data_IF_735650393456
#
_entry.id   IF_735650393456
#
_cell.length_a   1.000
_cell.length_b   1.000
_cell.length_c   1.000
_cell.angle_alpha   90.00
_cell.angle_beta   90.00
_cell.angle_gamma   90.00
#
_symmetry.space_group_name_H-M   'P 1'
#
loop_
_entity.id
_entity.type
_entity.pdbx_description
1 polymer ?
#
# COMPACT_ATOMS: atom_id res chain seq x y z
N UNK A 1 5.02 0.54 20.50
CA UNK A 1 3.92 1.24 20.45
C UNK A 1 3.02 1.31 19.25
N UNK A 2 1.87 1.30 18.85
CA UNK A 2 1.04 1.44 17.59
C UNK A 2 1.73 3.14 17.12
N UNK A 3 1.50 3.17 15.83
CA UNK A 3 2.13 4.36 15.07
C UNK A 3 0.67 4.62 15.13
N UNK A 4 0.08 5.94 15.02
CA UNK A 4 -0.88 6.85 14.61
C UNK A 4 -0.56 7.72 13.84
N UNK A 5 -1.76 8.81 13.46
CA UNK A 5 -1.22 10.28 12.68
C UNK A 5 -0.88 10.71 13.09
N UNK A 6 -0.96 11.30 14.81
CA UNK A 6 0.31 11.62 15.56
C UNK A 6 1.12 11.81 15.71
N UNK A 7 1.53 10.01 15.88
CA UNK A 7 3.28 9.21 16.32
C UNK A 7 3.70 9.98 14.42
N UNK A 8 3.42 10.24 13.57
CA UNK A 8 3.54 10.28 12.10
C UNK A 8 4.06 12.44 12.30
N UNK A 9 3.26 13.44 12.53
CA UNK A 9 3.24 14.21 13.03
C UNK A 9 4.73 14.15 14.15
N UNK A 10 4.82 13.69 15.36
CA UNK A 10 5.78 13.75 15.87
C UNK A 10 6.87 13.51 15.33
N UNK A 11 7.26 12.79 14.16
CA UNK A 11 8.55 12.53 13.45
C UNK A 11 8.63 13.31 12.45
N UNK A 12 7.65 14.25 11.80
CA UNK A 12 8.08 14.95 11.17
C UNK A 12 8.71 16.25 11.70
N UNK A 13 7.79 16.87 13.25
CA UNK A 13 8.43 17.77 14.18
C UNK A 13 10.25 17.51 14.41
N UNK A 14 10.37 16.09 15.42
CA UNK A 14 12.00 15.61 14.92
C UNK A 14 12.52 15.32 13.77
N UNK A 15 12.32 15.61 12.73
CA UNK A 15 13.39 15.56 11.72
C UNK A 15 13.49 13.52 11.90
N UNK A 16 13.33 12.77 12.25
CA UNK A 16 12.67 11.67 11.87
C UNK A 16 11.75 11.40 10.74
N UNK A 17 12.47 10.02 10.24
CA UNK A 17 11.87 9.65 8.77
C UNK A 17 11.31 8.75 8.78
N UNK A 18 10.02 8.46 7.90
CA UNK A 18 8.95 7.75 8.04
C UNK A 18 9.05 6.97 7.04
N UNK A 19 9.06 5.85 7.71
CA UNK A 19 9.34 4.38 6.66
C UNK A 19 7.44 3.84 6.06
N UNK A 20 7.39 3.86 5.21
CA UNK A 20 6.07 3.28 4.47
C UNK A 20 6.04 2.12 3.12
N UNK A 21 5.58 1.13 3.55
CA UNK A 21 5.53 0.09 2.30
C UNK A 21 3.63 -0.57 1.97
N UNK A 22 3.55 -0.60 0.62
CA UNK A 22 2.53 -1.43 0.89
C UNK A 22 2.44 -2.83 1.14
N UNK A 23 1.08 -3.30 1.68
CA UNK A 23 0.46 -4.55 1.67
C UNK A 23 -0.59 -4.80 1.50
N UNK A 24 -1.13 -6.03 1.00
CA UNK A 24 -2.12 -6.35 0.45
C UNK A 24 -2.89 -8.00 0.69
N UNK A 25 -2.29 -8.46 2.10
CA UNK A 25 -2.07 -9.51 3.05
C UNK A 25 -1.99 -9.33 4.08
N UNK A 26 -2.52 -10.70 5.04
CA UNK A 26 -1.89 -11.00 6.51
C UNK A 26 -0.69 -11.23 6.47
N UNK A 27 0.13 -12.00 6.03
CA UNK A 27 0.94 -12.55 5.59
C UNK A 27 2.28 -11.22 5.69
N UNK A 28 2.14 -10.47 4.45
CA UNK A 28 2.76 -9.50 4.19
C UNK A 28 3.43 -8.64 5.02
N UNK A 29 1.54 -7.97 5.44
CA UNK A 29 1.68 -7.22 6.41
C UNK A 29 2.27 -7.68 7.95
N UNK A 30 1.92 -8.20 8.07
CA UNK A 30 2.60 -9.30 9.84
C UNK A 30 4.42 -9.23 9.44
N UNK A 31 5.11 -9.26 8.27
CA UNK A 31 6.53 -9.35 8.43
C UNK A 31 6.90 -7.91 8.65
N UNK A 32 6.28 -7.04 7.67
CA UNK A 32 6.32 -5.39 7.57
C UNK A 32 6.61 -4.84 9.04
N UNK A 33 4.89 -5.27 9.68
CA UNK A 33 5.19 -4.38 10.79
C UNK A 33 6.15 -5.24 12.01
N UNK A 34 6.65 -6.28 11.96
CA UNK A 34 7.76 -7.08 12.81
C UNK A 34 9.26 -6.61 12.48
N UNK A 35 9.32 -6.24 11.32
CA UNK A 35 10.47 -5.11 10.28
C UNK A 35 10.19 -3.81 11.24
N UNK A 36 9.51 -3.03 11.71
CA UNK A 36 9.35 -1.90 11.98
C UNK A 36 9.40 -0.79 11.18
N UNK A 37 8.47 -1.13 10.28
CA UNK A 37 7.73 -0.53 9.31
C UNK A 37 7.20 0.76 9.30
N UNK A 38 6.39 2.06 9.84
CA UNK A 38 5.65 3.07 10.13
C UNK A 38 4.29 2.60 10.19
N UNK A 39 4.08 2.93 8.45
CA UNK A 39 3.42 2.74 7.75
C UNK A 39 2.85 1.67 7.07
N UNK A 40 1.49 1.21 6.73
CA UNK A 40 1.67 0.18 5.34
C UNK A 40 0.76 0.86 4.54
N UNK A 41 -0.02 0.87 3.56
CA UNK A 41 -0.58 1.40 2.38
C UNK A 41 -0.96 -0.03 1.99
N UNK A 42 -2.56 -0.19 1.95
CA UNK A 42 -3.27 -0.85 1.05
C UNK A 42 -3.95 -0.08 -0.25
N UNK A 43 -2.38 0.00 -1.16
CA UNK A 43 -2.68 0.92 -2.52
C UNK A 43 -4.05 0.16 -3.28
N UNK A 44 -4.83 1.05 -4.01
CA UNK A 44 -5.32 0.44 -5.35
C UNK A 44 -4.23 -0.27 -6.56
N UNK A 45 -2.69 -0.01 -6.35
CA UNK A 45 -1.75 -0.58 -6.73
C UNK A 45 -2.33 -1.96 -6.98
N UNK A 46 -3.00 -2.76 -5.77
CA UNK A 46 -3.46 -4.09 -5.61
C UNK A 46 -4.04 -4.50 -7.10
N UNK A 47 -4.55 -3.35 -7.84
CA UNK A 47 -4.84 -4.01 -8.93
C UNK A 47 -3.77 -4.32 -9.95
N UNK A 48 -2.74 -3.70 -10.31
CA UNK A 48 -1.25 -3.96 -11.15
C UNK A 48 -0.90 -5.06 -10.19
N UNK A 49 -0.37 -5.37 -9.44
CA UNK A 49 0.75 -6.31 -8.63
C UNK A 49 -0.24 -7.56 -8.19
N UNK A 50 -1.69 -7.42 -8.10
CA UNK A 50 -2.40 -8.84 -7.24
C UNK A 50 -3.36 -9.09 -8.31
N UNK A 51 -4.11 -8.36 -8.71
CA UNK A 51 -5.07 -8.49 -9.58
C UNK A 51 -4.75 -8.76 -11.03
N UNK A 52 -3.59 -8.34 -11.55
CA UNK A 52 -3.13 -8.36 -12.87
C UNK A 52 -4.01 -7.45 -14.13
N UNK A 53 -4.28 -6.46 -13.30
CA UNK A 53 -5.05 -5.19 -14.29
C UNK A 53 -4.01 -4.30 -14.85
N UNK A 54 -3.92 -3.54 -15.92
CA UNK A 54 -3.11 -3.18 -16.46
C UNK A 54 -3.12 -1.62 -16.15
N UNK A 55 -4.57 -1.03 -15.25
CA UNK A 55 -4.16 -0.28 -14.14
C UNK A 55 -5.17 -0.11 -13.01
N UNK A 56 -5.08 0.47 -12.13
CA UNK A 56 -6.08 1.26 -10.68
C UNK A 56 -7.35 1.11 -10.51
N UNK A 57 -8.30 1.42 -12.01
CA UNK A 57 -9.25 1.47 -12.55
C UNK A 57 -10.15 1.02 -12.35
N UNK A 58 -9.89 -0.37 -12.80
CA UNK A 58 -10.94 -1.79 -12.04
C UNK A 58 -11.03 -1.94 -10.60
N UNK A 59 -10.22 -1.08 -9.55
CA UNK A 59 -10.52 -2.17 -8.51
C UNK A 59 -11.53 -1.28 -7.68
N UNK A 60 -12.32 -2.01 -7.03
CA UNK A 60 -13.69 -1.47 -6.45
C UNK A 60 -13.36 -1.38 -5.17
N UNK A 61 -14.58 -0.88 -4.11
CA UNK A 61 -14.28 -0.61 -2.67
C UNK A 61 -14.43 -2.17 -2.00
N UNK A 62 -14.91 -3.04 -2.64
CA UNK A 62 -14.91 -4.67 -2.16
C UNK A 62 -13.68 -4.94 -1.93
N UNK A 63 -12.91 -4.57 -3.28
CA UNK A 63 -11.42 -5.33 -3.18
C UNK A 63 -10.50 -4.70 -2.22
N UNK A 64 -10.77 -3.26 -2.01
CA UNK A 64 -10.33 -2.50 -1.20
C UNK A 64 -10.09 -3.13 0.04
N UNK A 65 -11.45 -3.45 0.89
CA UNK A 65 -11.88 -3.72 2.05
C UNK A 65 -11.39 -4.74 2.75
N UNK A 66 -11.54 -6.10 1.32
CA UNK A 66 -10.89 -7.65 1.38
C UNK A 66 -9.48 -7.76 2.00
N UNK A 67 -8.89 -6.62 0.90
CA UNK A 67 -7.27 -6.86 1.19
C UNK A 67 -7.11 -5.89 2.66
N UNK A 68 -7.50 -4.79 2.77
CA UNK A 68 -7.76 -4.26 4.10
C UNK A 68 -8.07 -4.76 5.49
N UNK A 69 -9.07 -5.50 5.27
CA UNK A 69 -8.93 -6.32 6.48
C UNK A 69 -8.22 -7.53 6.88
N UNK A 70 -7.57 -7.60 5.80
CA UNK A 70 -6.14 -8.96 5.87
C UNK A 70 -5.14 -8.15 6.84
N UNK A 71 -4.79 -6.98 5.66
CA UNK A 71 -3.54 -6.21 6.41
C UNK A 71 -3.72 -5.47 7.93
N UNK A 72 -5.04 -4.82 8.34
CA UNK A 72 -5.17 -4.49 9.18
C UNK A 72 -5.27 -5.61 10.37
N UNK A 73 -5.93 -7.02 10.14
CA UNK A 73 -5.54 -7.97 11.10
C UNK A 73 -3.60 -8.39 11.35
N UNK A 74 -2.92 -7.79 10.08
CA UNK A 74 -1.51 -8.33 10.26
C UNK A 74 -0.72 -7.60 11.11
N UNK A 75 -1.24 -5.87 11.17
CA UNK A 75 -0.49 -4.55 11.36
C UNK A 75 -0.68 -4.54 12.66
N UNK A 76 0.18 -4.79 13.54
CA UNK A 76 -0.41 -4.30 15.29
C UNK A 76 0.51 -2.77 15.60
N UNK A 77 1.23 -2.53 14.95
CA UNK A 77 2.44 -1.41 15.60
C UNK A 77 2.34 -0.24 14.38
N UNK A 78 2.46 -0.71 13.27
CA UNK A 78 2.07 0.09 11.72
C UNK A 78 0.85 0.50 11.59
N UNK A 79 1.08 2.40 11.65
CA UNK A 79 -0.12 2.61 10.83
C UNK A 79 -1.50 2.17 9.59
N UNK A 80 -2.18 1.85 9.43
CA UNK A 80 -3.04 1.25 8.20
C UNK A 80 -3.75 2.41 7.68
N UNK A 81 -3.27 2.40 6.02
CA UNK A 81 -4.03 3.44 5.38
C UNK A 81 -4.65 2.87 4.12
N UNK A 82 -6.08 2.40 4.17
CA UNK A 82 -6.41 2.10 3.09
C UNK A 82 -6.68 2.82 2.07
N UNK A 83 -6.63 2.62 0.40
CA UNK A 83 -6.97 3.76 -0.46
C UNK A 83 -8.39 4.03 -0.56
N UNK A 84 -9.32 4.87 -1.12
CA UNK A 84 -10.51 4.94 -1.72
C UNK A 84 -10.09 4.94 -3.40
N UNK A 85 -10.76 3.66 -3.70
CA UNK A 85 -10.43 3.36 -4.91
C UNK A 85 -10.89 4.45 -6.17
N UNK A 86 -10.85 4.53 -7.70
CA UNK A 86 -11.46 5.75 -8.50
C UNK A 86 -13.07 5.01 -8.29
N UNK A 87 -13.58 6.67 -8.54
CA UNK A 87 -15.44 6.75 -8.41
C UNK A 87 -15.78 6.39 -7.41
N UNK A 88 -14.87 6.03 -6.15
CA UNK A 88 -15.67 5.96 -4.89
C UNK A 88 -15.57 7.38 -4.45
N UNK A 89 -14.79 8.37 -4.52
CA UNK A 89 -15.43 9.61 -3.86
C UNK A 89 -15.21 10.82 -4.63
N UNK A 90 -14.93 10.65 -6.08
CA UNK A 90 -14.95 11.68 -7.08
C UNK A 90 -17.02 12.26 -7.26
N UNK A 91 -17.54 11.44 -7.50
CA UNK A 91 -18.94 11.37 -7.76
C UNK A 91 -19.79 12.56 -6.92
N UNK A 92 -19.20 12.52 -5.36
CA UNK A 92 -20.06 13.39 -4.74
C UNK A 92 -19.73 13.45 -2.94
N UNK A 93 -19.68 14.53 -2.44
CA UNK A 93 -19.35 14.61 -0.89
C UNK A 93 -19.91 13.23 -0.03
N UNK A 94 -21.68 13.13 -0.12
CA UNK A 94 -21.74 11.98 0.19
C UNK A 94 -21.42 10.92 0.03
N UNK A 95 -20.89 10.06 -1.02
CA UNK A 95 -20.34 9.14 -1.58
C UNK A 95 -18.96 8.71 -1.21
N UNK A 96 -17.79 9.92 -0.92
CA UNK A 96 -16.92 10.13 -0.67
C UNK A 96 -16.70 9.43 0.98
N UNK A 97 -17.89 10.13 1.70
CA UNK A 97 -17.82 10.08 3.46
C UNK A 97 -18.48 8.63 3.89
N UNK A 98 -19.68 8.04 2.79
CA UNK A 98 -19.97 6.69 3.02
C UNK A 98 -18.90 5.93 2.89
N UNK A 99 -18.43 5.85 1.17
CA UNK A 99 -17.46 5.31 1.02
C UNK A 99 -16.23 4.59 1.83
N UNK A 100 -15.54 6.28 2.43
CA UNK A 100 -14.59 6.03 3.62
C UNK A 100 -14.89 5.32 5.00
N UNK A 101 -16.30 6.04 5.29
CA UNK A 101 -16.65 4.76 6.28
C UNK A 101 -16.97 3.13 6.33
N UNK A 102 -17.34 2.86 5.27
CA UNK A 102 -17.55 1.56 4.82
C UNK A 102 -16.17 1.00 5.13
N UNK A 103 -14.59 1.37 4.59
CA UNK A 103 -13.91 1.06 4.60
C UNK A 103 -13.26 0.87 5.93
N UNK A 104 -13.43 1.98 6.56
CA UNK A 104 -13.11 2.50 7.90
C UNK A 104 -13.93 1.12 9.39
N UNK A 105 -14.84 0.90 8.97
CA UNK A 105 -15.55 -0.39 9.54
C UNK A 105 -15.25 -1.89 9.33
N UNK A 106 -15.39 -2.24 7.58
CA UNK A 106 -15.51 -3.26 7.34
C UNK A 106 -13.46 -3.72 7.62
N UNK A 107 -12.70 -2.87 7.31
CA UNK A 107 -11.42 -3.17 7.43
C UNK A 107 -10.85 -2.88 9.31
N UNK A 108 -11.33 -2.31 9.85
CA UNK A 108 -10.35 -1.71 11.16
C UNK A 108 -9.34 -1.09 10.52
N UNK A 109 -9.05 -0.26 9.63
CA UNK A 109 -7.96 0.26 9.37
C UNK A 109 -7.65 1.39 10.20
N UNK A 110 -6.62 2.10 10.72
CA UNK A 110 -6.26 3.43 10.77
C UNK A 110 -6.76 4.69 10.17
N UNK A 111 -6.73 4.50 8.63
CA UNK A 111 -7.33 6.00 7.92
C UNK A 111 -7.70 5.52 6.41
N UNK A 112 -7.91 6.48 5.32
CA UNK A 112 -8.01 6.46 4.23
C UNK A 112 -6.76 7.43 3.33
N UNK A 113 -6.58 6.97 2.24
CA UNK A 113 -6.08 7.52 1.25
C UNK A 113 -6.96 8.13 0.22
N UNK A 114 -6.71 9.37 -0.44
CA UNK A 114 -7.40 9.60 -1.67
C UNK A 114 -6.64 10.40 -2.76
N UNK A 115 -6.63 10.74 -3.86
CA UNK A 115 -6.30 11.37 -4.72
C UNK A 115 -6.62 12.48 -5.05
N UNK A 116 -5.91 13.81 -5.19
CA UNK A 116 -6.11 14.64 -5.97
C UNK A 116 -6.04 15.94 -5.07
N UNK A 117 -5.99 16.98 -5.69
CA UNK A 117 -5.99 18.40 -5.25
C UNK A 117 -6.89 19.45 -4.74
N UNK A 118 -6.71 20.53 -4.95
CA UNK A 118 -8.10 21.91 -4.88
C UNK A 118 -9.18 20.72 -5.18
N UNK A 119 -9.20 20.46 -5.97
CA UNK A 119 -10.66 19.58 -6.44
C UNK A 119 -11.37 18.44 -5.61
N UNK A 120 -11.01 17.65 -4.98
CA UNK A 120 -11.11 16.78 -3.75
C UNK A 120 -11.13 17.77 -2.41
N UNK A 121 -10.55 18.70 -1.67
CA UNK A 121 -10.97 19.28 -0.51
C UNK A 121 -12.21 19.27 -0.24
N UNK A 122 -13.39 19.56 -0.91
CA UNK A 122 -14.41 19.25 -0.59
C UNK A 122 -14.83 18.09 0.34
N UNK A 123 -14.42 16.89 0.03
CA UNK A 123 -14.34 15.70 -0.01
C UNK A 123 -13.46 15.34 1.77
N UNK A 124 -12.43 15.45 1.35
CA UNK A 124 -11.48 15.67 2.51
C UNK A 124 -11.76 16.26 3.35
N UNK A 125 -12.56 17.56 3.30
CA UNK A 125 -12.96 18.12 4.55
C UNK A 125 -13.86 17.72 5.50
N UNK A 126 -14.79 17.01 4.80
CA UNK A 126 -16.10 16.03 5.02
C UNK A 126 -15.80 14.55 5.61
N UNK A 127 -14.89 14.20 5.11
CA UNK A 127 -14.30 12.92 6.08
C UNK A 127 -13.58 13.40 6.88
N UNK A 128 -12.79 14.03 7.16
CA UNK A 128 -12.31 14.01 8.51
C UNK A 128 -13.10 14.97 9.18
N UNK A 129 -14.29 16.04 8.61
CA UNK A 129 -15.59 16.46 9.75
C UNK A 129 -15.99 15.13 10.58
N UNK A 130 -16.32 14.39 9.37
CA UNK A 130 -16.67 12.61 10.01
C UNK A 130 -15.88 11.85 11.10
N UNK A 131 -14.47 12.25 11.59
CA UNK A 131 -13.75 11.79 12.16
C UNK A 131 -12.94 10.75 11.87
N UNK A 132 -12.91 10.32 10.61
CA UNK A 132 -12.03 9.97 9.44
C UNK A 132 -11.36 10.13 8.86
N UNK A 133 -9.21 10.13 9.85
CA UNK A 133 -8.10 10.59 8.99
C UNK A 133 -7.92 10.57 7.38
N UNK A 134 -7.65 11.15 6.46
CA UNK A 134 -7.10 11.32 5.75
C UNK A 134 -5.83 11.75 5.03
N UNK A 135 -4.90 10.61 4.71
CA UNK A 135 -3.96 10.93 3.65
C UNK A 135 -4.13 11.35 2.79
N UNK A 136 -3.65 12.27 1.60
CA UNK A 136 -3.83 13.25 0.63
C UNK A 136 -2.84 12.40 -0.34
N UNK A 137 -3.27 12.59 -2.00
CA UNK A 137 -1.72 11.97 -2.91
C UNK A 137 -1.83 13.32 -3.78
N UNK A 138 -1.03 13.51 -4.32
CA UNK A 138 -0.38 15.05 -5.21
C UNK A 138 0.76 13.88 -6.41
N UNK A 139 0.49 14.97 -7.02
CA UNK A 139 2.02 14.64 -8.43
C UNK A 139 1.38 13.87 -9.23
N UNK A 140 1.79 12.17 -9.47
CA UNK A 140 1.03 11.69 -10.71
C UNK A 140 0.51 10.81 -9.65
N UNK A 141 -0.91 10.93 -10.05
CA UNK A 141 -2.17 10.11 -9.32
C UNK A 141 -2.56 8.81 -10.36
N UNK A 142 -2.00 7.74 -10.02
CA UNK A 142 -2.40 6.88 -10.95
C UNK A 142 -4.07 6.43 -11.49
N UNK A 143 -4.93 6.93 -11.01
CA UNK A 143 -6.09 7.22 -10.80
C UNK A 143 -6.48 7.97 -12.11
N UNK A 144 -5.83 8.75 -12.62
CA UNK A 144 -5.89 10.12 -13.37
C UNK A 144 -5.26 9.90 -14.48
N UNK A 145 -4.43 8.65 -14.59
CA UNK A 145 -3.53 8.26 -15.52
C UNK A 145 -4.11 8.24 -17.23
N UNK A 146 -5.46 8.18 -17.54
CA UNK A 146 -6.20 8.61 -18.75
C UNK A 146 -6.38 9.98 -19.19
N UNK A 147 -6.27 10.61 -18.52
CA UNK A 147 -6.28 11.91 -18.26
C UNK A 147 -4.86 12.64 -18.20
N UNK A 148 -4.43 12.52 -18.20
CA UNK A 148 -2.66 12.63 -17.86
C UNK A 148 -1.44 12.14 -19.38
N UNK A 149 -2.71 11.38 -19.89
CA UNK A 149 -1.95 10.64 -21.30
C UNK A 149 -1.00 9.49 -20.60
N UNK A 150 -0.94 8.61 -19.55
CA UNK A 150 -0.15 7.83 -19.14
C UNK A 150 0.59 8.26 -17.79
N UNK A 151 2.01 8.04 -17.52
CA UNK A 151 2.51 7.76 -16.31
C UNK A 151 3.91 8.87 -16.50
N UNK A 152 3.45 9.91 -15.92
CA UNK A 152 4.42 11.19 -16.46
C UNK A 152 5.11 11.94 -15.30
N UNK A 153 6.30 12.55 -14.84
CA UNK A 153 6.57 13.26 -13.72
C UNK A 153 5.50 14.44 -14.15
N UNK A 154 4.97 14.98 -13.07
CA UNK A 154 4.48 16.13 -12.62
C UNK A 154 5.47 17.64 -12.02
N UNK A 155 4.80 18.19 -11.63
CA UNK A 155 5.40 19.68 -11.98
C UNK A 155 6.57 20.20 -12.77
N UNK A 156 6.68 19.93 -13.77
CA UNK A 156 7.84 20.33 -14.75
C UNK A 156 7.72 21.79 -15.50
N UNK A 157 6.35 22.46 -14.95
CA UNK A 157 6.54 23.36 -15.82
C UNK A 157 6.85 24.46 -14.09
N UNK A 158 6.87 25.82 -14.49
CA UNK A 158 7.20 26.71 -13.02
C UNK A 158 5.49 27.06 -12.23
N UNK A 159 4.50 26.53 -13.73
CA UNK A 159 3.08 26.97 -13.14
C UNK A 159 2.45 25.95 -12.62
N UNK A 160 2.65 24.34 -13.25
CA UNK A 160 2.32 23.59 -12.64
C UNK A 160 2.69 22.73 -11.05
N UNK A 161 4.24 23.77 -11.29
CA UNK A 161 4.85 23.79 -9.75
C UNK A 161 4.04 24.42 -9.00
N UNK A 162 4.13 25.42 -9.16
CA UNK A 162 2.84 26.59 -8.31
C UNK A 162 1.64 26.14 -7.53
N UNK A 163 1.02 25.47 -9.18
CA UNK A 163 -0.10 25.07 -8.87
C UNK A 163 -0.06 23.64 -7.43
N UNK A 164 0.94 22.96 -7.35
CA UNK A 164 1.18 21.40 -6.58
C UNK A 164 1.49 22.33 -5.37
N UNK A 165 2.27 23.23 -5.04
CA UNK A 165 2.71 23.76 -4.05
C UNK A 165 1.12 24.15 -3.17
N UNK A 166 0.11 25.05 -4.30
CA UNK A 166 -1.01 25.36 -3.65
C UNK A 166 -2.30 24.16 -3.19
N UNK A 167 -2.12 23.29 -4.34
CA UNK A 167 -2.90 21.90 -4.44
C UNK A 167 -2.58 21.27 -2.32
N UNK A 168 -0.62 20.99 -2.23
CA UNK A 168 -0.52 20.70 -0.74
C UNK A 168 -1.73 21.41 0.10
N UNK A 169 -1.34 23.03 0.13
CA UNK A 169 -1.22 24.05 1.13
C UNK A 169 -3.21 23.41 0.88
N UNK A 170 -3.79 23.45 0.08
CA UNK A 170 -5.51 23.05 0.33
C UNK A 170 -5.94 22.17 1.12
N UNK A 171 -5.24 20.67 0.62
CA UNK A 171 -5.06 19.64 1.27
C UNK A 171 -5.46 19.52 2.66
N UNK A 172 -4.17 20.03 3.11
CA UNK A 172 -3.55 20.76 4.54
C UNK A 172 -5.07 21.54 5.31
N UNK A 173 -5.21 22.18 4.60
CA UNK A 173 -6.26 23.23 5.00
C UNK A 173 -7.56 22.34 5.12
N UNK A 174 -7.54 21.50 4.06
CA UNK A 174 -8.75 20.37 4.52
C UNK A 174 -8.96 19.71 5.22
N UNK A 175 -7.76 19.42 6.12
CA UNK A 175 -7.73 18.25 7.32
C UNK A 175 -7.01 17.28 6.98
N UNK A 176 -6.33 16.98 5.63
CA UNK A 176 -5.48 16.09 5.71
C UNK A 176 -3.99 15.72 7.01
N UNK A 177 -4.08 14.61 6.91
CA UNK A 177 -3.15 14.45 8.06
C UNK A 177 -1.51 14.43 7.65
N UNK A 178 -1.40 14.26 6.20
CA UNK A 178 -0.10 13.61 5.08
C UNK A 178 -0.19 14.09 4.22
N UNK A 179 0.55 13.92 3.52
CA UNK A 179 0.30 14.32 1.73
C UNK A 179 1.42 13.10 0.98
N UNK A 180 0.87 12.22 0.14
CA UNK A 180 2.08 11.41 -0.86
C UNK A 180 2.08 12.11 -1.91
N UNK A 181 4.16 12.69 -1.97
CA UNK A 181 3.83 13.15 -3.52
C UNK A 181 4.56 12.34 -4.07
N UNK A 182 4.22 12.06 -5.23
CA UNK A 182 4.47 10.86 -6.77
C UNK A 182 4.96 11.44 -7.71
N UNK A 183 6.04 10.58 -8.32
CA UNK A 183 6.17 10.89 -9.39
C UNK A 183 6.90 13.09 -9.39
N UNK A 184 7.32 13.53 -8.30
CA UNK A 184 7.89 15.36 -8.92
C UNK A 184 8.95 15.15 -8.52
N UNK A 185 9.80 16.12 -9.56
CA UNK A 185 11.50 16.58 -9.09
C UNK A 185 11.26 17.13 -7.86
N UNK A 186 12.27 16.34 -7.33
CA UNK A 186 13.44 16.56 -5.91
C UNK A 186 13.27 17.94 -5.48
N UNK A 187 13.77 18.62 -5.89
CA UNK A 187 13.64 20.16 -6.02
C UNK A 187 12.46 20.99 -5.52
N UNK A 188 11.68 20.15 -6.05
CA UNK A 188 9.69 20.63 -5.99
C UNK A 188 9.42 19.74 -4.36
N UNK A 189 9.37 18.72 -4.47
CA UNK A 189 9.11 17.87 -3.30
C UNK A 189 9.82 18.87 -1.94
N UNK A 190 10.81 18.84 -2.17
CA UNK A 190 11.47 19.54 -0.61
C UNK A 190 10.75 21.08 -0.70
N UNK A 191 10.16 22.09 -1.43
CA UNK A 191 9.64 22.81 -1.34
C UNK A 191 8.46 22.80 -0.92
N UNK A 192 7.80 21.70 -1.66
CA UNK A 192 6.21 21.61 -0.87
C UNK A 192 6.06 20.95 0.84
N UNK A 193 7.59 20.17 1.18
CA UNK A 193 7.89 19.83 1.90
C UNK A 193 7.84 20.70 2.98
N UNK A 194 8.80 21.93 3.01
CA UNK A 194 8.93 23.30 3.28
C UNK A 194 7.94 24.14 3.46
N UNK A 195 6.94 24.29 2.45
CA UNK A 195 5.31 25.06 2.79
C UNK A 195 4.39 24.54 3.15
N UNK A 196 4.37 23.16 3.82
CA UNK A 196 3.25 22.66 4.74
C UNK A 196 3.98 21.99 6.02
N UNK A 197 2.64 21.97 6.76
CA UNK A 197 3.07 21.57 8.91
C UNK A 197 3.04 19.70 8.95
N UNK A 198 1.73 19.20 7.71
CA UNK A 198 1.87 17.77 7.70
C UNK A 198 2.90 17.28 7.06
N UNK A 199 2.89 15.81 7.08
CA UNK A 199 4.44 14.85 6.57
C UNK A 199 3.94 14.53 5.35
N UNK A 200 5.14 14.99 4.68
CA UNK A 200 5.24 14.29 3.20
C UNK A 200 5.77 13.03 3.18
N UNK A 201 5.54 12.27 2.41
CA UNK A 201 5.53 11.18 2.17
C UNK A 201 6.18 10.54 0.18
N UNK A 202 7.42 10.67 0.69
CA UNK A 202 7.52 10.69 -1.10
C UNK A 202 7.88 9.19 -1.97
N UNK A 203 7.27 9.11 -3.01
CA UNK A 203 7.55 8.21 -3.77
C UNK A 203 7.99 8.88 -5.31
N UNK A 204 9.13 8.41 -5.96
CA UNK A 204 9.86 9.04 -6.90
C UNK A 204 9.56 10.70 -6.55
N UNK A 205 9.73 11.38 -5.54
CA UNK A 205 10.35 11.86 -5.17
C UNK A 205 10.94 13.01 -4.73
N UNK A 206 12.44 12.09 -4.54
CA UNK A 206 13.99 12.41 -3.95
C UNK A 206 14.17 12.37 -2.32
N UNK A 207 14.78 12.69 -1.89
CA UNK A 207 14.99 12.38 -0.19
C UNK A 207 14.58 13.72 0.52
N UNK A 208 14.25 14.46 -0.14
CA UNK A 208 13.58 15.90 0.43
C UNK A 208 12.43 15.67 1.04
N UNK A 209 11.27 14.49 1.30
CA UNK A 209 10.36 14.39 2.10
C UNK A 209 10.51 13.83 3.63
N UNK A 210 9.54 14.00 4.49
CA UNK A 210 9.77 13.15 5.33
C UNK A 210 9.45 11.59 5.60
N UNK A 211 8.81 11.41 5.06
CA UNK A 211 9.28 9.77 4.75
C UNK A 211 9.45 9.58 3.43
N UNK A 212 9.28 7.94 3.26
CA UNK A 212 9.09 7.07 1.99
C UNK A 212 8.61 5.83 1.61
N UNK A 213 7.94 5.88 0.79
CA UNK A 213 6.66 4.63 0.31
C UNK A 213 7.10 3.99 -0.82
N UNK A 214 7.56 2.77 -0.93
CA UNK A 214 7.69 1.97 -2.00
C UNK A 214 6.45 0.48 -2.12
N UNK A 215 5.98 0.24 -3.13
CA UNK A 215 5.32 -0.64 -3.61
C UNK A 215 6.46 -2.11 -3.28
N UNK A 216 5.92 -2.71 -2.27
CA UNK A 216 6.70 -3.41 -1.79
C UNK A 216 6.81 -4.77 -3.15
N UNK A 217 6.24 -5.29 -3.71
CA UNK A 217 6.72 -6.21 -5.27
C UNK A 217 7.61 -5.53 -5.55
N UNK A 218 7.28 -4.45 -5.81
CA UNK A 218 8.75 -3.61 -6.59
C UNK A 218 10.15 -3.59 -5.69
N UNK A 219 10.39 -3.67 -4.87
CA UNK A 219 11.51 -2.90 -4.03
C UNK A 219 12.15 -5.06 -3.79
N UNK A 220 11.25 -5.79 -3.77
CA UNK A 220 11.26 -7.55 -3.69
C UNK A 220 11.73 -8.03 -5.05
N UNK A 221 11.47 -6.67 -6.16
CA UNK A 221 11.59 -8.02 -7.59
C UNK A 221 10.42 -8.89 -7.74
N UNK A 222 9.82 -8.63 -7.12
CA UNK A 222 8.20 -9.90 -7.20
C UNK A 222 7.54 -9.77 -8.77
N UNK A 223 7.95 -8.31 -8.58
CA UNK A 223 6.72 -8.02 -10.16
C UNK A 223 7.85 -7.41 -11.16
N UNK A 224 7.77 -7.94 -12.16
CA UNK A 224 9.07 -8.15 -13.23
C UNK A 224 8.69 -7.71 -14.84
N UNK A 225 7.61 -7.39 -15.22
CA UNK A 225 7.43 -6.48 -16.53
C UNK A 225 7.83 -5.16 -16.43
N UNK A 226 7.57 -4.36 -15.42
CA UNK A 226 7.98 -2.84 -15.31
C UNK A 226 8.67 -2.44 -14.28
N UNK A 227 10.13 -2.52 -14.05
CA UNK A 227 10.48 -1.38 -12.57
C UNK A 227 10.67 0.33 -13.08
N UNK A 228 10.05 1.00 -12.22
CA UNK A 228 9.96 2.11 -12.33
C UNK A 228 11.39 2.66 -11.98
N UNK A 229 12.08 3.64 -12.46
CA UNK A 229 13.39 4.52 -12.44
C UNK A 229 13.69 4.72 -10.76
N UNK A 230 12.59 4.87 -9.95
CA UNK A 230 12.98 5.58 -8.51
C UNK A 230 12.64 4.26 -7.64
N UNK A 231 12.95 3.28 -7.73
CA UNK A 231 12.79 1.92 -7.56
C UNK A 231 14.02 1.52 -7.06
N UNK A 232 14.64 1.32 -6.33
CA UNK A 232 15.07 0.41 -5.74
C UNK A 232 15.70 -1.35 -5.40
N UNK A 233 15.77 -2.10 -5.85
CA UNK A 233 15.43 -3.65 -5.43
C UNK A 233 16.76 -3.68 -3.83
N UNK A 234 15.70 -4.19 -2.81
CA UNK A 234 16.76 -4.42 -1.69
C UNK A 234 16.74 -6.72 -1.70
N UNK A 235 16.04 -6.90 -2.57
CA UNK A 235 15.86 -8.16 -2.70
C UNK A 235 15.53 -8.74 -3.59
N UNK A 236 16.17 -10.12 -4.47
CA UNK A 236 15.64 -10.58 -5.45
C UNK A 236 14.31 -11.92 -4.99
N UNK A 237 13.73 -11.73 -4.38
CA UNK A 237 12.92 -12.68 -3.94
C UNK A 237 12.07 -13.39 -5.11
N UNK A 238 11.49 -12.75 -6.08
CA UNK A 238 11.11 -13.21 -7.37
C UNK A 238 11.53 -14.26 -8.11
N UNK A 239 13.24 -14.45 -8.06
CA UNK A 239 14.00 -15.42 -8.33
C UNK A 239 14.38 -16.64 -7.48
N UNK A 240 14.09 -15.90 -6.10
CA UNK A 240 14.05 -17.28 -5.05
C UNK A 240 12.92 -18.23 -5.40
N UNK A 241 11.94 -17.42 -5.28
CA UNK A 241 10.05 -18.09 -5.25
C UNK A 241 10.48 -18.98 -6.41
N UNK A 242 10.97 -18.26 -7.66
CA UNK A 242 10.66 -19.11 -9.09
C UNK A 242 11.78 -20.28 -9.00
N UNK A 243 13.22 -20.48 -8.18
CA UNK A 243 14.17 -21.39 -8.05
C UNK A 243 13.44 -22.60 -6.82
N UNK A 244 12.82 -22.28 -6.05
CA UNK A 244 11.76 -22.76 -4.72
C UNK A 244 11.01 -23.69 -5.57
N UNK A 245 10.15 -23.05 -6.54
CA UNK A 245 8.68 -23.64 -7.38
C UNK A 245 9.42 -24.65 -8.42
N UNK A 246 10.54 -24.30 -8.77
CA UNK A 246 11.37 -25.56 -9.47
C UNK A 246 12.11 -26.61 -8.96
N UNK A 247 12.33 -26.50 -7.88
CA UNK A 247 12.82 -27.21 -6.69
C UNK A 247 11.60 -28.18 -6.30
N UNK A 248 10.73 -27.47 -5.67
CA UNK A 248 9.63 -28.58 -5.31
C UNK A 248 8.73 -29.57 -6.42
N UNK A 249 8.92 -28.76 -7.55
CA UNK A 249 8.27 -29.59 -8.80
C UNK A 249 9.45 -30.82 -8.94
N UNK A 250 10.63 -30.62 -8.96
CA UNK A 250 11.48 -32.14 -9.20
C UNK A 250 11.31 -32.65 -8.10
N UNK A 251 11.56 -32.35 -6.97
CA UNK A 251 11.61 -33.25 -5.97
C UNK A 251 10.10 -33.87 -5.56
N UNK A 252 8.90 -33.67 -6.11
CA UNK A 252 7.53 -34.28 -6.18
C UNK A 252 8.06 -35.23 -7.60
N UNK A 253 8.54 -35.22 -8.96
CA UNK A 253 8.86 -35.61 -9.58
C UNK A 253 9.60 -37.14 -9.46
N UNK A 254 10.28 -36.68 -9.01
CA UNK A 254 11.88 -37.87 -8.50
C UNK A 254 11.69 -38.32 -7.31
N UNK A 255 10.29 -38.00 -6.37
CA UNK A 255 9.62 -38.80 -5.66
C UNK A 255 10.78 -38.79 -4.42
N UNK A 256 11.47 -37.45 -3.98
CA UNK A 256 12.09 -37.32 -2.89
C UNK A 256 11.71 -36.38 -1.85
N UNK A 257 10.36 -35.92 -2.42
CA UNK A 257 9.52 -35.34 -1.56
C UNK A 257 8.09 -36.47 -1.76
N UNK A 258 7.29 -36.33 -0.69
CA UNK A 258 7.66 -36.34 0.55
C UNK A 258 8.02 -37.32 1.18
N UNK A 259 9.52 -37.22 1.88
CA UNK A 259 10.65 -38.36 2.64
C UNK A 259 10.11 -38.67 3.68
N UNK A 260 10.67 -39.34 4.10
CA UNK A 260 9.94 -40.29 5.65
C UNK A 260 9.75 -39.06 6.31
N UNK A 261 10.64 -38.16 6.91
CA UNK A 261 10.27 -37.39 8.11
C UNK A 261 8.89 -36.20 7.61
N UNK A 262 8.22 -36.26 6.46
CA UNK A 262 6.52 -35.56 5.91
C UNK A 262 5.96 -36.02 6.59
N UNK A 263 5.69 -37.58 6.55
CA UNK A 263 4.58 -38.56 6.61
C UNK A 263 4.75 -38.87 8.13
N UNK A 264 3.15 -39.39 7.95
CA UNK A 264 2.28 -39.39 9.17
C UNK A 264 2.89 -40.97 9.46
N UNK A 265 3.45 -41.64 10.67
CA UNK A 265 3.51 -42.84 10.67
C UNK A 265 2.34 -43.91 11.18
N UNK A 266 1.50 -44.55 10.15
CA UNK A 266 0.53 -45.78 10.39
C UNK A 266 0.22 -45.98 11.65
N UNK A 267 -1.02 -46.37 12.53
CA UNK A 267 -1.20 -46.82 13.89
C UNK A 267 -1.04 -48.42 12.78
N UNK A 268 0.12 -49.26 13.25
CA UNK A 268 -0.12 -50.62 13.36
C UNK A 268 -1.46 -51.44 13.41
N UNK A 269 -2.00 -51.31 12.31
CA UNK A 269 -2.97 -52.71 12.13
C UNK A 269 -2.20 -54.01 12.02
N UNK A 270 -2.17 -54.27 13.10
CA UNK A 270 -1.37 -55.96 13.04
C UNK A 270 -3.17 -56.79 12.34
N UNK A 271 -3.37 -56.90 11.30
CA UNK A 271 -4.28 -58.23 10.65
C UNK A 271 -3.77 -59.06 11.74
N UNK A 272 -4.64 -59.43 12.60
CA UNK A 272 -5.06 -60.69 13.18
C UNK A 272 -5.96 -61.37 12.04
N UNK A 273 -5.20 -62.73 11.48
CA UNK A 273 -5.35 -63.55 10.50
C UNK A 273 -7.09 -64.47 11.01
N UNK A 274 -8.36 -64.38 10.74
CA UNK A 274 -9.06 -65.31 11.18
C UNK A 274 -8.58 -66.58 11.20
N UNK A 275 -8.52 -66.59 12.86
CA UNK A 275 -8.50 -68.58 13.17
C UNK A 275 -9.87 -69.02 12.13
N UNK A 276 -9.31 -70.04 11.64
CA UNK A 276 -10.44 -70.87 10.98
C UNK A 276 -10.54 -71.97 11.74
N UNK A 277 -11.87 -72.03 12.57
CA UNK A 277 -12.38 -72.67 13.08
C UNK A 277 -12.66 -73.83 12.37
N UNK A 278 -12.04 -75.48 12.70
CA UNK A 278 -12.43 -76.49 12.21
C UNK A 278 -13.62 -77.02 12.57
#
# INVERSE_FOLDING_TARGET
>A
MKNTVTTFQAMKDKGEKISMLTAYDYSTAKLEDAAGINGILVGDSLGNVVLGYDTTIPVTVEDMIHHGAAVARGAKNSLVVVDMPFLSYQTSVYDAVVNAGKIMKETQCDCVKLEGGKSVCPQIKAITDASIPVMAHLGLTPQSVNAFGGFKVQGKTLEAAQQLIEDAKAVEEAGAFAVVLECVPEKLARKVTEAIHIPTIGIGAGAGCDGQILVYADMLSMFSDFTPKFVRSFANVGEIMSQAFKDYDAAVKDSSFPAQEHTFKTVSYTHSEPTRLR
#
